data_IF_109429646831
#
_entry.id   IF_109429646831
#
_cell.length_a   1.000
_cell.length_b   1.000
_cell.length_c   1.000
_cell.angle_alpha   90.00
_cell.angle_beta   90.00
_cell.angle_gamma   90.00
#
_symmetry.space_group_name_H-M   'P 1'
#
loop_
_entity.id
_entity.type
_entity.pdbx_description
1 polymer ?
#
# COMPACT_ATOMS: atom_id res chain seq x y z
N UNK A 1 -7.45 -12.36 6.90
CA UNK A 1 -7.36 -11.22 7.25
C UNK A 1 -6.37 -11.05 8.80
N UNK A 2 -5.48 -10.34 9.24
CA UNK A 2 -4.35 -10.43 9.82
C UNK A 2 -4.92 -9.06 10.36
N UNK A 3 -4.97 -8.85 11.81
CA UNK A 3 -5.42 -7.61 13.00
C UNK A 3 -4.46 -7.55 13.67
N UNK A 4 -3.66 -6.83 14.19
CA UNK A 4 -2.82 -6.90 15.37
C UNK A 4 -2.38 -5.26 15.74
N UNK A 5 -2.22 -4.77 17.34
CA UNK A 5 -2.09 -3.31 17.13
C UNK A 5 -0.67 -2.78 17.30
N UNK A 6 0.41 -3.73 17.20
CA UNK A 6 1.45 -2.88 16.80
C UNK A 6 2.28 -4.79 15.96
N UNK A 7 2.78 -4.38 15.18
CA UNK A 7 3.51 -5.39 14.39
C UNK A 7 4.89 -5.41 13.44
N UNK A 8 6.11 -5.90 13.96
CA UNK A 8 7.47 -5.58 13.81
C UNK A 8 7.62 -6.75 12.64
N UNK A 9 6.98 -7.11 11.43
CA UNK A 9 7.91 -8.06 10.60
C UNK A 9 7.84 -7.87 9.03
N UNK A 10 7.84 -9.14 8.76
CA UNK A 10 7.89 -9.10 6.60
C UNK A 10 6.72 -10.10 6.90
N UNK A 11 4.83 -9.45 6.40
CA UNK A 11 4.42 -10.12 5.80
C UNK A 11 4.20 -10.49 4.42
N UNK A 12 3.77 -11.64 3.92
CA UNK A 12 3.26 -11.96 2.84
C UNK A 12 2.33 -13.01 3.02
N UNK A 13 1.45 -12.11 2.09
CA UNK A 13 0.13 -12.60 2.37
C UNK A 13 -0.33 -13.42 0.45
N UNK A 14 -0.72 -14.11 0.17
CA UNK A 14 -1.10 -14.62 -1.04
C UNK A 14 -2.83 -15.22 -1.22
N UNK A 15 -3.22 -14.99 -2.26
CA UNK A 15 -4.97 -15.13 -2.66
C UNK A 15 -5.45 -14.66 -3.26
N UNK A 16 -6.90 -14.88 -3.57
CA UNK A 16 -8.05 -14.27 -4.02
C UNK A 16 -8.27 -13.01 -3.85
N UNK A 17 -8.32 -12.84 -2.29
CA UNK A 17 -8.01 -11.53 -1.46
C UNK A 17 -7.12 -11.50 -0.05
N UNK A 18 -5.88 -10.77 -0.75
CA UNK A 18 -4.94 -10.90 0.04
C UNK A 18 -5.03 -8.80 0.96
N UNK A 19 -5.48 -9.23 2.34
CA UNK A 19 -5.76 -7.99 3.26
C UNK A 19 -5.22 -8.11 4.82
N UNK A 20 -4.53 -7.01 4.79
CA UNK A 20 -3.58 -6.70 6.10
C UNK A 20 -4.50 -5.29 6.92
N UNK A 21 -4.68 -5.54 8.39
CA UNK A 21 -5.16 -4.30 8.89
C UNK A 21 -4.37 -4.04 10.44
N UNK A 22 -3.95 -3.17 10.27
CA UNK A 22 -3.01 -2.62 11.92
C UNK A 22 -3.24 -1.35 12.42
N UNK A 23 -2.84 -0.93 13.57
CA UNK A 23 -3.16 0.13 14.00
C UNK A 23 -1.52 0.51 13.81
N UNK A 24 -0.57 -0.47 14.19
CA UNK A 24 0.86 0.26 13.60
C UNK A 24 1.71 -0.75 12.90
N UNK A 25 2.13 -0.69 12.21
CA UNK A 25 3.43 -1.58 11.24
C UNK A 25 4.65 -1.01 11.28
N UNK A 26 5.57 -1.51 11.14
CA UNK A 26 6.80 -1.68 10.89
C UNK A 26 7.58 -2.51 10.41
N UNK A 27 8.58 -2.69 9.02
CA UNK A 27 9.02 -3.82 8.23
C UNK A 27 8.43 -3.84 6.55
N UNK A 28 7.92 -4.68 6.27
CA UNK A 28 7.80 -4.99 4.73
C UNK A 28 6.40 -6.37 4.28
N UNK A 29 5.51 -5.26 3.90
CA UNK A 29 4.05 -6.16 2.82
C UNK A 29 4.37 -6.38 1.71
N UNK A 30 3.99 -7.72 1.80
CA UNK A 30 3.89 -8.04 0.26
C UNK A 30 2.43 -8.76 0.09
N UNK A 31 1.46 -8.16 -0.65
CA UNK A 31 0.24 -8.61 -0.85
C UNK A 31 -0.05 -9.10 -2.26
N UNK A 32 -0.50 -10.21 -2.47
CA UNK A 32 -0.67 -11.16 -4.00
C UNK A 32 -1.88 -11.56 -4.20
N UNK A 33 -2.46 -10.76 -5.04
CA UNK A 33 -3.91 -11.12 -5.12
C UNK A 33 -4.78 -10.54 -6.27
N UNK A 34 -5.87 -10.97 -7.03
CA UNK A 34 -6.97 -10.38 -7.73
C UNK A 34 -7.22 -9.24 -6.44
N UNK A 35 -6.95 -8.70 -5.60
CA UNK A 35 -7.66 -7.73 -5.07
C UNK A 35 -6.67 -7.77 -3.64
N UNK A 36 -5.91 -6.81 -3.74
CA UNK A 36 -4.92 -6.51 -2.54
C UNK A 36 -5.24 -5.34 -1.60
N UNK A 37 -5.56 -5.19 -0.46
CA UNK A 37 -5.59 -4.51 0.10
C UNK A 37 -5.13 -3.80 1.84
N UNK A 38 -4.15 -2.67 1.95
CA UNK A 38 -3.55 -2.51 3.19
C UNK A 38 -4.15 -1.33 3.44
N UNK A 39 -4.77 -0.83 5.09
CA UNK A 39 -5.34 -0.49 6.01
C UNK A 39 -4.84 -0.14 7.03
N UNK A 40 -3.90 1.23 7.43
CA UNK A 40 -3.17 1.27 8.65
C UNK A 40 -3.04 2.53 9.75
N UNK A 41 -3.14 2.62 10.42
CA UNK A 41 -3.03 4.65 11.06
C UNK A 41 -2.02 4.95 10.99
N UNK A 42 -0.56 4.24 11.30
CA UNK A 42 0.77 4.13 11.21
C UNK A 42 1.25 3.37 10.74
N UNK A 43 2.35 3.56 9.24
CA UNK A 43 2.90 2.62 8.73
C UNK A 43 4.50 3.59 7.99
N UNK A 44 5.33 2.49 8.76
CA UNK A 44 6.73 3.03 8.66
C UNK A 44 7.46 1.50 7.60
N UNK A 45 6.97 1.74 6.55
CA UNK A 45 7.53 0.16 5.45
C UNK A 45 7.58 0.13 4.44
N UNK A 46 8.29 -0.92 3.50
CA UNK A 46 7.88 -1.21 2.16
C UNK A 46 6.38 -1.68 1.74
N UNK A 47 6.20 -1.36 0.80
CA UNK A 47 4.70 -2.26 0.16
C UNK A 47 4.79 -2.78 -1.06
N UNK A 48 4.50 -4.01 -1.12
CA UNK A 48 4.46 -4.19 -2.58
C UNK A 48 2.76 -4.47 -2.54
N UNK A 49 1.77 -4.45 -3.39
CA UNK A 49 0.83 -4.56 -3.93
C UNK A 49 0.65 -5.26 -5.22
N UNK A 50 0.37 -6.21 -5.82
CA UNK A 50 0.05 -7.10 -6.48
C UNK A 50 -0.78 -7.79 -6.83
N UNK A 51 -1.59 -7.25 -8.33
CA UNK A 51 -3.10 -7.38 -8.75
C UNK A 51 -3.65 -7.11 -9.97
N UNK A 52 -5.36 -7.23 -9.77
CA UNK A 52 -6.45 -6.71 -10.27
C UNK A 52 -6.78 -4.93 -10.18
N UNK A 53 -6.60 -5.42 -8.51
CA UNK A 53 -7.18 -3.82 -7.66
C UNK A 53 -5.89 -4.28 -6.49
N UNK A 54 -5.64 -2.99 -6.36
CA UNK A 54 -4.94 -2.54 -5.16
C UNK A 54 -5.36 -1.45 -4.28
N UNK A 55 -5.86 -1.52 -3.12
CA UNK A 55 -6.04 -0.13 -2.01
C UNK A 55 -5.16 -0.22 -1.04
N UNK A 56 -4.73 1.25 -0.85
CA UNK A 56 -3.88 1.71 0.13
C UNK A 56 -5.05 2.93 1.10
N UNK A 57 -4.79 2.67 2.06
CA UNK A 57 -5.80 3.48 3.03
C UNK A 57 -4.43 3.81 4.38
N UNK A 58 -3.94 4.79 4.67
CA UNK A 58 -3.10 5.08 5.76
C UNK A 58 -3.19 6.64 6.46
N UNK A 59 -3.57 6.42 7.77
CA UNK A 59 -3.18 8.16 8.16
C UNK A 59 -1.95 8.74 8.00
N UNK A 60 -0.66 7.98 8.27
CA UNK A 60 0.83 8.28 8.05
C UNK A 60 1.54 6.97 7.76
N UNK A 61 1.85 7.57 6.75
CA UNK A 61 2.81 6.32 5.64
C UNK A 61 4.20 7.29 5.54
N UNK A 62 5.49 6.31 5.89
CA UNK A 62 6.59 7.05 5.98
C UNK A 62 7.24 5.36 5.05
N UNK A 63 8.21 5.69 3.68
CA UNK A 63 8.25 4.22 2.78
C UNK A 63 8.97 4.51 1.58
N UNK A 64 8.15 2.94 0.84
CA UNK A 64 8.18 2.66 -0.60
C UNK A 64 7.30 2.16 -0.97
N UNK A 65 6.29 2.48 -1.50
CA UNK A 65 5.44 1.70 -2.09
C UNK A 65 5.46 1.46 -3.67
N UNK A 66 5.20 0.09 -3.76
CA UNK A 66 5.01 -0.58 -5.48
C UNK A 66 3.67 -0.94 -5.60
N UNK A 67 2.93 -0.31 -6.15
CA UNK A 67 1.38 -1.22 -6.60
C UNK A 67 1.82 -1.61 -8.38
N UNK A 68 1.38 -3.19 -8.41
CA UNK A 68 1.80 -2.90 -9.93
C UNK A 68 0.23 -3.94 -9.92
N UNK A 69 -0.91 -3.11 -10.58
CA UNK A 69 -2.29 -2.85 -10.40
C UNK A 69 -2.68 -2.72 -11.78
N UNK A 70 -3.61 -3.13 -12.16
CA UNK A 70 -5.12 -2.62 -13.64
C UNK A 70 -5.53 -1.36 -12.23
N UNK A 71 -5.62 -1.82 -11.69
CA UNK A 71 -6.14 -0.18 -11.00
C UNK A 71 -5.89 0.27 -9.60
N UNK A 72 -5.62 1.03 -9.43
CA UNK A 72 -4.52 1.26 -8.08
C UNK A 72 -5.33 2.44 -7.37
N UNK A 73 -5.53 2.23 -5.91
CA UNK A 73 -5.84 4.08 -5.44
C UNK A 73 -5.12 3.67 -4.17
N UNK A 74 -4.61 5.12 -3.77
CA UNK A 74 -3.72 5.35 -2.45
C UNK A 74 -4.64 6.57 -1.95
N UNK A 75 -5.15 6.40 -0.63
CA UNK A 75 -5.77 7.72 0.43
C UNK A 75 -5.03 7.40 1.62
N UNK A 76 -4.43 8.76 1.70
CA UNK A 76 -3.40 9.08 2.91
C UNK A 76 -3.39 10.18 3.44
N UNK A 77 -3.87 10.70 4.83
CA UNK A 77 -3.66 12.11 5.08
C UNK A 77 -2.21 12.31 5.23
N UNK A 78 -1.07 11.83 5.67
CA UNK A 78 0.67 12.23 5.60
C UNK A 78 1.29 11.04 4.83
N UNK A 79 2.04 11.72 3.89
CA UNK A 79 2.48 10.88 2.79
C UNK A 79 4.13 10.84 2.51
N UNK A 80 4.58 10.49 3.41
CA UNK A 80 6.73 10.30 2.64
C UNK A 80 7.24 9.46 2.46
N UNK A 81 6.61 9.09 1.12
CA UNK A 81 7.72 7.92 0.57
C UNK A 81 7.39 8.03 -0.90
N UNK A 82 8.25 6.78 -1.52
CA UNK A 82 8.42 6.83 -2.93
C UNK A 82 7.83 6.10 -3.20
N UNK A 83 6.38 6.43 -4.60
CA UNK A 83 5.58 5.88 -4.99
C UNK A 83 5.89 5.47 -6.50
N UNK A 84 5.81 3.62 -6.79
CA UNK A 84 6.14 3.91 -8.50
C UNK A 84 4.72 2.78 -8.38
N UNK A 85 3.87 2.97 -9.38
CA UNK A 85 2.34 3.14 -9.74
C UNK A 85 2.63 2.46 -11.73
N UNK A 86 2.37 1.22 -11.48
CA UNK A 86 2.10 0.43 -13.08
C UNK A 86 0.86 0.20 -13.13
N UNK A 87 -0.03 0.64 -14.21
CA UNK A 87 -1.30 0.83 -13.93
C UNK A 87 -1.68 1.19 -14.51
N UNK A 88 -3.29 0.80 -15.81
CA UNK A 88 -4.39 1.47 -16.44
C UNK A 88 -4.99 2.66 -15.32
N UNK A 89 -5.20 2.59 -14.37
CA UNK A 89 -5.96 3.43 -13.53
C UNK A 89 -5.54 3.84 -12.19
N UNK A 90 -5.04 5.03 -12.02
CA UNK A 90 -4.43 5.12 -10.82
C UNK A 90 -5.46 6.46 -9.87
N UNK A 91 -5.46 6.16 -8.84
CA UNK A 91 -6.14 7.86 -8.03
C UNK A 91 -5.26 7.73 -6.53
N UNK A 92 -4.90 8.74 -6.97
CA UNK A 92 -4.52 9.56 -5.84
C UNK A 92 -4.84 10.34 -5.03
N UNK A 93 -4.89 10.05 -3.46
CA UNK A 93 -6.20 11.12 -2.46
C UNK A 93 -5.13 11.31 -1.25
N UNK A 94 -4.27 12.27 -1.17
CA UNK A 94 -3.00 12.46 -0.32
C UNK A 94 -2.94 13.85 0.64
N UNK A 95 -3.52 14.20 1.55
CA UNK A 95 -3.33 15.74 2.25
C UNK A 95 -1.72 16.16 2.02
N UNK A 96 -1.11 15.26 2.33
CA UNK A 96 0.20 16.09 2.53
C UNK A 96 1.43 15.23 1.79
N UNK A 97 1.89 15.46 0.44
CA UNK A 97 2.79 14.86 0.04
C UNK A 97 4.16 15.46 -0.20
N UNK A 98 5.33 14.88 0.15
CA UNK A 98 6.69 14.97 0.06
C UNK A 98 7.83 13.69 -0.47
N UNK A 99 6.93 13.98 -2.23
CA UNK A 99 7.98 12.71 -2.76
C UNK A 99 7.53 13.05 -4.03
N UNK A 100 8.57 12.23 -4.96
CA UNK A 100 8.20 11.44 -6.45
C UNK A 100 6.80 10.34 -6.77
N UNK A 101 6.63 10.76 -7.48
CA UNK A 101 5.70 9.12 -7.71
C UNK A 101 5.44 9.70 -9.39
N UNK A 102 5.82 7.97 -10.00
CA UNK A 102 5.91 7.80 -11.09
C UNK A 102 4.93 6.60 -11.25
N UNK A 103 4.56 7.51 -12.77
CA UNK A 103 3.30 6.52 -13.38
C UNK A 103 3.67 5.82 -14.61
N UNK A 104 4.00 4.37 -14.47
CA UNK A 104 3.93 4.03 -16.19
C UNK A 104 2.57 3.14 -16.36
N UNK A 105 2.09 4.40 -17.41
CA UNK A 105 1.22 3.69 -18.37
C UNK A 105 1.32 2.99 -19.43
N UNK A 106 1.31 2.26 -19.28
CA UNK A 106 0.65 1.08 -20.88
C UNK A 106 -0.60 0.98 -21.76
#
# INVERSE_FOLDING_TARGET
MLNNNQYIAAVMLEGKRAALDNNQYIGAVMLEGKRAALDNNQYIAAVMLEGKRAALDNNQYIGAVMLECKRATLNNNQYIAAVMLEGKRVALDNNHYYTSCQNARF
#
